data_IF_725396193962
#
_entry.id   IF_725396193962
#
_cell.length_a   1.000
_cell.length_b   1.000
_cell.length_c   1.000
_cell.angle_alpha   90.00
_cell.angle_beta   90.00
_cell.angle_gamma   90.00
#
_symmetry.space_group_name_H-M   'P 1'
#
loop_
_entity.id
_entity.type
_entity.pdbx_description
1 polymer ?
#
# COMPACT_ATOMS: atom_id res chain seq x y z
N UNK A 1 -3.10 -7.02 15.56
CA UNK A 1 -2.84 -6.03 17.03
C UNK A 1 -1.32 -6.88 17.12
N UNK A 2 -0.21 -5.46 17.32
CA UNK A 2 1.28 -5.49 17.94
C UNK A 2 1.00 -6.70 19.34
N UNK A 3 1.80 -7.60 18.96
CA UNK A 3 1.66 -9.14 20.51
C UNK A 3 2.78 -7.58 21.62
N UNK A 4 1.96 -7.64 22.66
CA UNK A 4 2.99 -6.87 23.72
C UNK A 4 3.28 -7.65 24.36
N UNK A 5 5.45 -7.09 24.21
CA UNK A 5 6.10 -7.76 24.82
C UNK A 5 5.86 -7.94 26.22
N UNK A 6 6.02 -9.64 27.17
CA UNK A 6 5.67 -9.50 28.77
C UNK A 6 6.24 -8.76 29.06
N UNK A 7 6.02 -8.31 30.45
CA UNK A 7 7.17 -7.93 31.37
C UNK A 7 7.48 -9.15 32.29
N UNK A 8 8.54 -8.98 32.51
CA UNK A 8 9.32 -9.75 33.21
C UNK A 8 9.63 -10.12 34.62
N UNK A 9 9.32 -8.62 34.90
CA UNK A 9 9.37 -7.88 36.44
C UNK A 9 9.11 -6.62 36.80
N UNK A 10 7.64 -6.63 36.91
CA UNK A 10 6.98 -5.29 37.51
C UNK A 10 7.50 -4.59 38.78
N UNK A 11 8.29 -5.04 39.41
CA UNK A 11 8.47 -4.85 40.52
C UNK A 11 9.42 -3.06 40.29
N UNK A 12 8.54 -2.18 41.09
CA UNK A 12 9.65 -0.97 41.11
C UNK A 12 10.65 -0.35 42.21
N UNK A 13 11.07 0.56 42.30
CA UNK A 13 11.59 1.18 43.90
C UNK A 13 11.37 0.70 44.56
N UNK A 14 9.53 1.60 44.61
CA UNK A 14 9.39 1.24 46.16
C UNK A 14 8.43 -0.09 46.65
N UNK A 15 8.17 -1.18 45.99
CA UNK A 15 8.37 -2.60 46.28
C UNK A 15 9.62 -3.13 46.67
N UNK A 16 10.61 -2.91 46.19
CA UNK A 16 12.06 -3.23 46.20
C UNK A 16 12.57 -2.66 47.65
N UNK A 17 12.14 -1.51 48.02
CA UNK A 17 12.46 -0.77 49.46
C UNK A 17 11.31 -1.20 50.53
N UNK A 18 10.43 -1.94 50.41
CA UNK A 18 9.24 -2.78 51.09
C UNK A 18 9.56 -3.66 51.87
N UNK A 19 9.91 -4.70 50.05
CA UNK A 19 11.13 -5.77 50.29
C UNK A 19 11.80 -5.83 51.22
N UNK A 20 12.42 -5.19 50.92
CA UNK A 20 13.94 -5.21 51.51
C UNK A 20 14.05 -4.81 53.16
N UNK A 21 13.16 -4.23 53.66
CA UNK A 21 12.83 -3.29 54.98
C UNK A 21 11.84 -4.50 55.53
N UNK A 22 11.37 -5.12 54.98
CA UNK A 22 10.36 -6.65 55.93
C UNK A 22 11.39 -7.63 55.66
N UNK A 23 12.84 -7.28 55.37
CA UNK A 23 13.78 -8.06 55.49
C UNK A 23 14.84 -8.28 57.02
N UNK A 24 14.69 -6.99 57.12
CA UNK A 24 16.03 -6.20 58.09
C UNK A 24 15.53 -7.20 60.05
N UNK A 25 14.15 -7.10 60.24
CA UNK A 25 14.19 -7.88 61.73
C UNK A 25 14.75 -9.58 61.50
N UNK A 26 14.86 -10.08 60.42
CA UNK A 26 15.30 -11.54 59.80
C UNK A 26 16.93 -11.37 59.53
N UNK A 27 17.53 -10.37 59.03
CA UNK A 27 19.08 -10.41 58.60
C UNK A 27 19.71 -9.86 60.04
N UNK A 28 18.76 -8.29 60.82
CA UNK A 28 19.87 -7.49 61.14
C UNK A 28 18.97 -7.07 62.53
N UNK A 29 18.77 -8.07 63.20
CA UNK A 29 17.84 -8.03 64.21
C UNK A 29 18.28 -6.77 65.14
N UNK A 30 19.50 -6.63 64.74
CA UNK A 30 20.21 -5.28 65.86
C UNK A 30 20.38 -4.55 65.29
N UNK A 31 19.86 -3.89 63.87
CA UNK A 31 19.42 -2.68 63.09
C UNK A 31 17.83 -2.17 63.45
N UNK A 32 17.66 -1.11 64.78
CA UNK A 32 16.57 -0.57 65.20
C UNK A 32 16.30 0.58 64.51
N UNK A 33 16.87 1.72 64.14
CA UNK A 33 16.47 2.81 63.32
C UNK A 33 16.26 2.47 61.72
N UNK A 34 15.17 2.51 61.98
CA UNK A 34 14.44 2.76 60.37
C UNK A 34 14.20 4.00 59.26
N UNK A 35 14.18 4.97 60.62
CA UNK A 35 14.11 6.49 59.63
C UNK A 35 14.58 6.45 58.44
N UNK A 36 14.08 7.45 57.66
CA UNK A 36 14.42 7.54 56.46
C UNK A 36 16.24 8.33 56.15
N UNK A 37 16.24 9.37 57.55
CA UNK A 37 17.58 9.69 57.93
C UNK A 37 18.75 8.99 58.49
N UNK A 38 18.30 7.08 58.48
CA UNK A 38 19.65 6.29 58.75
C UNK A 38 20.19 6.06 57.14
N UNK A 39 21.33 6.23 57.50
CA UNK A 39 22.19 5.64 56.88
C UNK A 39 22.24 4.37 55.86
N UNK A 40 21.47 3.42 56.47
CA UNK A 40 21.30 2.01 56.16
C UNK A 40 20.07 1.96 55.20
N UNK A 41 19.14 2.86 55.51
CA UNK A 41 17.78 2.98 55.02
C UNK A 41 18.16 3.93 53.20
N UNK A 42 19.44 4.56 53.12
CA UNK A 42 19.70 5.21 52.03
C UNK A 42 20.58 4.40 51.19
N UNK A 43 21.20 3.19 52.12
CA UNK A 43 21.63 2.74 51.32
C UNK A 43 20.47 1.38 50.22
N UNK A 44 19.61 1.32 51.37
CA UNK A 44 18.62 0.33 50.31
C UNK A 44 18.09 0.77 49.63
N UNK A 45 17.92 2.25 49.35
CA UNK A 45 16.71 2.97 48.53
C UNK A 45 18.08 2.78 47.25
N UNK A 46 19.43 3.54 47.45
CA UNK A 46 20.38 3.31 46.34
C UNK A 46 20.33 2.07 46.05
N UNK A 47 20.43 0.92 46.51
CA UNK A 47 20.48 -0.16 45.82
C UNK A 47 18.93 -0.58 45.00
N UNK A 48 17.59 0.08 45.56
CA UNK A 48 16.65 -0.75 45.10
C UNK A 48 16.62 0.29 43.82
N UNK A 49 17.00 1.54 43.51
CA UNK A 49 17.35 2.10 42.50
C UNK A 49 18.23 1.46 41.23
N UNK A 50 19.19 0.83 41.81
CA UNK A 50 20.06 0.61 40.87
C UNK A 50 19.22 -0.81 40.28
N UNK A 51 18.71 -1.72 40.93
CA UNK A 51 18.14 -3.01 40.77
C UNK A 51 16.59 -2.56 40.01
N UNK A 52 16.16 -1.15 40.00
CA UNK A 52 15.21 -1.37 39.58
C UNK A 52 15.28 -0.53 38.00
N UNK A 53 16.74 -0.17 37.50
CA UNK A 53 17.49 0.22 36.15
C UNK A 53 17.43 -1.18 35.79
N UNK A 54 18.17 -2.57 36.63
CA UNK A 54 18.25 -3.26 35.73
C UNK A 54 17.16 -4.29 35.48
N UNK A 55 16.03 -3.99 36.57
CA UNK A 55 14.63 -4.65 35.68
C UNK A 55 14.18 -4.01 34.50
N UNK A 56 14.22 -3.14 34.33
CA UNK A 56 13.93 -2.02 33.11
C UNK A 56 14.78 -2.56 31.86
N UNK A 57 15.94 -2.95 32.02
CA UNK A 57 16.70 -3.33 30.75
C UNK A 57 16.66 -5.01 30.46
N UNK A 58 16.16 -5.63 31.76
CA UNK A 58 15.66 -6.90 31.39
C UNK A 58 14.65 -6.89 30.74
N UNK A 59 13.11 -6.01 31.13
CA UNK A 59 12.12 -6.12 30.46
C UNK A 59 12.01 -5.61 28.94
N UNK A 60 13.92 -5.46 28.07
CA UNK A 60 13.23 -4.95 27.06
C UNK A 60 13.95 -6.40 26.26
N UNK A 61 14.22 -7.38 27.07
CA UNK A 61 14.92 -8.77 26.46
C UNK A 61 14.35 -9.20 25.43
N UNK A 62 12.83 -9.52 25.83
CA UNK A 62 11.71 -10.28 24.83
C UNK A 62 11.36 -9.84 23.81
N UNK A 63 11.30 -7.98 23.59
CA UNK A 63 11.17 -7.66 22.27
C UNK A 63 12.41 -8.07 21.44
N UNK A 64 13.61 -7.94 22.05
CA UNK A 64 15.07 -7.68 21.15
C UNK A 64 14.76 -9.34 20.77
N UNK A 65 14.88 -10.34 21.67
CA UNK A 65 14.42 -11.89 21.31
C UNK A 65 13.41 -12.15 20.21
N UNK A 66 12.08 -11.07 20.11
CA UNK A 66 11.21 -11.69 19.28
C UNK A 66 11.74 -11.11 17.71
N UNK A 67 12.15 -10.11 17.44
CA UNK A 67 12.85 -9.69 16.38
C UNK A 67 14.44 -10.11 16.47
N UNK A 68 14.87 -11.22 16.67
CA UNK A 68 16.12 -11.87 16.49
C UNK A 68 15.46 -13.26 16.10
N UNK A 69 14.28 -13.89 16.65
CA UNK A 69 13.71 -14.99 15.83
C UNK A 69 13.18 -14.77 14.84
N UNK A 70 12.36 -14.04 14.18
CA UNK A 70 11.86 -13.33 13.06
C UNK A 70 13.11 -12.79 12.32
N UNK A 71 14.16 -12.79 12.54
CA UNK A 71 15.76 -12.62 12.01
C UNK A 71 15.85 -13.71 10.87
N UNK A 72 15.98 -15.07 12.58
CA UNK A 72 16.22 -16.60 12.15
C UNK A 72 15.82 -17.41 11.32
N UNK A 73 14.63 -17.08 11.18
CA UNK A 73 13.60 -17.72 10.07
C UNK A 73 14.04 -16.28 9.06
N UNK A 74 14.39 -15.76 8.38
CA UNK A 74 14.22 -14.99 7.19
C UNK A 74 13.44 -14.34 7.16
N UNK A 75 12.81 -13.41 8.15
CA UNK A 75 11.66 -12.17 7.88
C UNK A 75 12.23 -11.03 8.16
N UNK A 76 11.94 -10.58 6.93
CA UNK A 76 13.03 -9.04 6.81
C UNK A 76 12.21 -7.76 6.64
N UNK A 77 12.39 -6.91 6.82
CA UNK A 77 11.64 -5.33 6.80
C UNK A 77 11.31 -5.19 4.93
N UNK A 78 10.22 -5.66 5.32
CA UNK A 78 10.02 -5.05 3.20
C UNK A 78 10.82 -3.60 3.18
N UNK A 79 11.76 -3.63 2.02
CA UNK A 79 11.60 -2.64 1.69
C UNK A 79 10.68 -0.95 1.50
N UNK A 80 10.90 0.32 1.19
CA UNK A 80 10.25 0.98 1.13
C UNK A 80 9.93 0.61 -0.58
N UNK A 81 8.66 0.55 -1.05
CA UNK A 81 8.25 0.57 -2.63
C UNK A 81 8.06 1.61 -3.22
N UNK A 82 8.43 2.28 -4.10
CA UNK A 82 8.19 3.31 -5.29
C UNK A 82 6.76 3.23 -5.20
N UNK A 83 6.09 4.36 -5.29
CA UNK A 83 4.86 4.67 -5.66
C UNK A 83 4.97 4.46 -7.52
N UNK A 84 3.70 3.78 -7.37
CA UNK A 84 3.79 3.83 -9.25
C UNK A 84 2.04 4.40 -9.33
N UNK A 85 1.34 5.03 -10.56
CA UNK A 85 0.22 5.97 -11.03
C UNK A 85 -0.31 5.27 -12.39
N UNK A 86 -1.31 5.10 -12.56
CA UNK A 86 -1.65 5.48 -14.14
C UNK A 86 -2.10 6.67 -14.19
N UNK A 87 -1.43 7.69 -15.57
CA UNK A 87 -1.68 8.83 -16.20
C UNK A 87 -1.94 8.66 -17.70
N UNK A 88 -2.86 9.95 -17.80
CA UNK A 88 -3.45 9.74 -18.93
C UNK A 88 -3.05 11.34 -19.81
N UNK A 89 -1.95 10.99 -21.05
CA UNK A 89 -1.75 12.54 -21.34
C UNK A 89 -2.72 12.70 -22.75
N UNK A 90 -3.30 13.91 -22.51
CA UNK A 90 -3.82 14.49 -23.14
C UNK A 90 -3.60 15.39 -24.41
N UNK A 91 -3.25 15.39 -25.82
CA UNK A 91 -2.35 16.74 -26.31
C UNK A 91 -3.17 17.98 -26.25
N UNK A 92 -2.04 19.02 -26.19
CA UNK A 92 -3.19 20.13 -26.06
C UNK A 92 -3.83 20.69 -27.47
N UNK A 93 -3.37 19.94 -28.42
CA UNK A 93 -4.04 20.71 -29.75
C UNK A 93 -4.58 19.29 -30.53
N UNK A 94 -5.73 19.20 -30.99
CA UNK A 94 -6.61 18.24 -31.64
C UNK A 94 -6.03 17.81 -32.90
N UNK A 95 -5.12 18.64 -33.67
CA UNK A 95 -4.76 18.88 -34.86
C UNK A 95 -3.40 17.57 -34.72
N UNK A 96 -2.72 17.06 -34.13
CA UNK A 96 -1.62 16.04 -33.87
C UNK A 96 -2.21 14.68 -34.15
N UNK A 97 -1.54 13.78 -35.21
CA UNK A 97 -2.05 12.91 -34.95
C UNK A 97 -1.49 11.66 -34.21
N UNK A 98 -0.06 11.91 -33.56
CA UNK A 98 0.35 10.94 -32.57
C UNK A 98 1.46 11.87 -32.01
N UNK A 99 1.93 11.60 -30.68
CA UNK A 99 2.83 12.43 -30.14
C UNK A 99 3.82 11.02 -29.03
N UNK A 100 5.24 11.42 -29.46
CA UNK A 100 5.32 10.70 -28.32
C UNK A 100 5.72 11.00 -27.07
N UNK A 101 5.89 10.05 -26.53
CA UNK A 101 6.36 10.53 -25.10
C UNK A 101 7.21 9.39 -24.45
N UNK A 102 8.58 10.18 -24.20
CA UNK A 102 9.83 9.58 -23.98
C UNK A 102 9.95 8.44 -22.58
N UNK A 103 10.19 7.48 -22.19
CA UNK A 103 10.86 6.92 -20.75
C UNK A 103 11.16 8.46 -20.28
N UNK A 104 11.13 8.38 -18.82
CA UNK A 104 11.66 9.33 -17.90
C UNK A 104 11.00 10.86 -17.95
N UNK A 105 9.59 10.72 -18.64
CA UNK A 105 8.90 12.14 -18.86
C UNK A 105 8.42 12.10 -17.47
N UNK A 106 9.03 13.75 -16.89
CA UNK A 106 8.97 14.25 -15.35
C UNK A 106 7.35 14.52 -15.39
N UNK A 107 6.44 14.21 -14.70
CA UNK A 107 5.21 14.53 -13.69
C UNK A 107 5.12 15.09 -12.34
N UNK A 108 4.78 15.96 -12.03
CA UNK A 108 4.54 16.40 -10.65
C UNK A 108 3.56 15.96 -10.08
N UNK A 109 3.52 15.67 -8.58
CA UNK A 109 1.94 15.75 -7.96
C UNK A 109 2.31 16.69 -6.63
N UNK A 110 1.37 17.27 -6.25
CA UNK A 110 1.30 18.06 -5.16
C UNK A 110 1.50 17.30 -4.11
N UNK A 111 2.16 17.32 -2.74
CA UNK A 111 1.87 16.65 -1.58
C UNK A 111 0.74 16.52 -1.34
N UNK A 112 -0.37 15.60 -0.55
CA UNK A 112 -1.41 15.61 0.17
C UNK A 112 -1.14 16.81 1.37
N UNK A 113 -1.53 16.85 1.57
CA UNK A 113 -2.47 17.61 2.86
C UNK A 113 -2.11 17.11 4.11
N UNK A 114 -1.28 17.30 5.09
CA UNK A 114 -0.97 16.39 6.32
C UNK A 114 -2.45 16.11 6.72
N UNK A 115 -1.93 14.40 7.48
CA UNK A 115 -3.17 14.32 7.99
C UNK A 115 -3.58 15.23 9.32
N UNK A 116 -4.91 15.41 9.42
CA UNK A 116 -5.46 16.50 10.70
C UNK A 116 -5.42 16.27 12.46
N UNK A 117 -4.64 14.70 12.47
CA UNK A 117 -3.75 14.25 13.47
C UNK A 117 -2.31 14.34 13.81
N UNK A 118 -1.59 15.09 12.70
CA UNK A 118 -0.06 15.17 12.55
C UNK A 118 -0.31 16.48 13.91
N UNK A 119 0.59 16.15 14.97
CA UNK A 119 1.02 17.04 15.77
C UNK A 119 1.52 18.34 15.42
N UNK A 120 1.62 19.56 15.45
CA UNK A 120 2.01 20.85 14.98
C UNK A 120 3.33 20.40 15.47
N UNK A 121 4.47 20.25 13.94
CA UNK A 121 6.08 20.04 14.09
C UNK A 121 6.74 21.71 14.84
N UNK A 122 7.12 21.39 15.78
CA UNK A 122 7.99 22.26 16.02
C UNK A 122 9.24 22.61 15.77
N UNK A 123 9.09 22.11 14.66
CA UNK A 123 10.16 22.54 13.30
C UNK A 123 9.90 23.25 12.12
N UNK A 124 10.49 24.80 11.63
CA UNK A 124 9.65 25.11 10.33
C UNK A 124 9.72 24.41 9.61
N UNK A 125 8.82 24.60 8.43
CA UNK A 125 8.04 23.93 7.41
C UNK A 125 9.27 23.41 6.62
N UNK A 126 9.13 22.16 6.17
CA UNK A 126 10.31 22.43 5.26
C UNK A 126 9.52 22.27 3.71
N UNK A 127 10.52 23.62 3.03
CA UNK A 127 9.74 23.92 1.19
C UNK A 127 9.16 22.65 1.22
N UNK A 128 7.93 22.41 0.46
CA UNK A 128 6.98 21.48 -0.18
C UNK A 128 8.06 21.25 -1.29
N UNK A 129 9.04 20.44 -0.94
CA UNK A 129 9.35 19.43 -2.25
C UNK A 129 8.01 18.98 -3.42
N UNK A 130 7.90 19.48 -4.56
CA UNK A 130 6.90 18.29 -4.99
C UNK A 130 7.32 16.96 -5.80
N UNK A 131 6.29 15.51 -5.28
CA UNK A 131 7.00 14.41 -5.25
C UNK A 131 7.23 15.04 -7.21
N UNK A 132 8.33 14.62 -7.82
CA UNK A 132 8.35 13.82 -8.96
C UNK A 132 8.27 12.54 -9.34
N UNK A 133 7.02 11.76 -10.25
CA UNK A 133 7.39 10.53 -10.89
C UNK A 133 7.94 10.55 -12.27
N UNK A 134 7.88 9.65 -12.77
CA UNK A 134 8.53 9.56 -14.19
C UNK A 134 7.91 8.48 -15.25
N UNK A 135 7.85 8.60 -15.93
CA UNK A 135 7.48 7.16 -17.08
C UNK A 135 8.28 6.28 -17.41
N UNK A 136 8.00 5.16 -16.71
CA UNK A 136 8.61 3.94 -17.39
C UNK A 136 9.06 3.12 -18.25
N UNK A 137 8.30 3.29 -19.09
CA UNK A 137 8.14 3.08 -20.84
C UNK A 137 7.54 3.86 -21.51
N UNK A 138 8.71 4.09 -22.80
CA UNK A 138 8.04 5.32 -23.97
C UNK A 138 6.27 5.21 -24.44
N UNK A 139 5.81 6.16 -24.54
CA UNK A 139 4.62 5.75 -25.04
C UNK A 139 3.99 6.73 -26.08
N UNK A 140 3.02 6.55 -27.11
CA UNK A 140 2.47 6.86 -27.75
C UNK A 140 1.11 7.57 -27.67
N UNK A 141 0.80 8.93 -27.59
CA UNK A 141 -0.28 9.54 -27.37
C UNK A 141 -1.01 10.17 -28.28
N UNK A 142 -2.06 9.59 -28.82
CA UNK A 142 -3.22 9.84 -29.64
C UNK A 142 -3.56 10.88 -29.57
N UNK A 143 -4.01 11.97 -30.25
CA UNK A 143 -4.84 12.94 -30.96
C UNK A 143 -6.16 12.75 -31.04
N UNK A 144 -6.46 11.48 -31.14
CA UNK A 144 -7.23 10.63 -31.74
C UNK A 144 -7.83 10.65 -29.95
N UNK A 145 -9.32 11.19 -29.64
CA UNK A 145 -9.90 11.05 -28.39
C UNK A 145 -10.89 10.36 -28.23
N UNK A 146 -10.79 8.88 -27.09
CA UNK A 146 -11.91 8.02 -26.84
C UNK A 146 -13.50 8.51 -26.89
N UNK A 147 -14.17 8.48 -27.39
CA UNK A 147 -15.73 9.11 -27.60
C UNK A 147 -16.72 7.98 -27.28
N UNK A 148 -16.72 7.32 -27.79
CA UNK A 148 -17.69 6.12 -27.03
C UNK A 148 -16.99 4.68 -27.15
N UNK A 149 -17.27 4.02 -26.35
CA UNK A 149 -17.29 2.84 -25.84
C UNK A 149 -18.40 1.94 -25.77
N UNK A 150 -18.46 0.55 -26.81
CA UNK A 150 -20.03 -0.30 -26.42
C UNK A 150 -19.21 -1.40 -26.63
N UNK A 151 -20.42 -2.25 -25.75
CA UNK A 151 -20.09 -3.49 -25.58
C UNK A 151 -20.86 -4.30 -26.75
N UNK A 152 -20.43 -4.95 -27.05
CA UNK A 152 -21.33 -6.59 -28.13
C UNK A 152 -21.19 -7.66 -27.43
N UNK A 153 -22.51 -8.10 -26.85
CA UNK A 153 -22.81 -9.30 -26.17
C UNK A 153 -22.91 -10.56 -27.49
N UNK A 154 -22.37 -10.60 -28.37
CA UNK A 154 -22.82 -11.24 -29.51
C UNK A 154 -24.49 -11.24 -30.15
N UNK A 155 -24.98 -10.29 -29.85
CA UNK A 155 -26.50 -10.09 -30.51
C UNK A 155 -26.42 -8.57 -29.83
N UNK A 156 -26.47 -7.89 -29.34
CA UNK A 156 -27.03 -6.31 -28.96
C UNK A 156 -25.98 -6.05 -28.23
N UNK A 157 -25.59 -4.16 -28.86
CA UNK A 157 -25.19 -3.24 -28.89
C UNK A 157 -25.31 -2.52 -27.65
N UNK A 158 -24.26 -2.45 -26.58
CA UNK A 158 -24.67 -1.45 -25.09
C UNK A 158 -23.78 -0.54 -24.93
N UNK A 159 -24.01 1.10 -25.14
CA UNK A 159 -23.40 1.92 -25.31
C UNK A 159 -22.62 1.98 -23.90
N UNK A 160 -21.21 1.51 -23.39
CA UNK A 160 -20.91 2.10 -21.61
C UNK A 160 -19.71 3.11 -21.56
N UNK A 161 -20.17 4.23 -22.91
CA UNK A 161 -19.17 5.49 -22.69
C UNK A 161 -19.22 5.97 -21.08
N UNK A 162 -20.43 6.09 -20.78
CA UNK A 162 -20.94 6.72 -19.11
C UNK A 162 -20.22 5.87 -18.06
N UNK A 163 -20.41 4.88 -18.24
CA UNK A 163 -20.02 3.86 -17.27
C UNK A 163 -18.05 3.86 -17.47
N UNK A 164 -17.40 4.13 -18.60
CA UNK A 164 -16.34 4.05 -18.90
C UNK A 164 -15.32 5.20 -17.92
N UNK A 165 -16.33 6.53 -17.52
CA UNK A 165 -15.37 7.46 -16.93
C UNK A 165 -15.22 7.10 -15.68
N UNK A 166 -14.26 8.08 -14.74
CA UNK A 166 -13.60 7.48 -13.79
C UNK A 166 -14.73 8.02 -12.64
N UNK A 167 -15.83 7.64 -12.43
CA UNK A 167 -16.41 7.33 -11.67
C UNK A 167 -16.95 6.47 -10.67
N UNK A 168 -16.45 5.31 -10.98
CA UNK A 168 -16.33 3.92 -9.91
C UNK A 168 -17.38 3.47 -10.74
N UNK A 169 -18.13 3.66 -11.84
CA UNK A 169 -19.14 2.28 -12.41
C UNK A 169 -18.19 1.28 -13.22
N UNK A 170 -18.39 -0.19 -13.30
CA UNK A 170 -18.01 -0.65 -13.82
C UNK A 170 -18.99 -1.63 -14.71
N UNK A 171 -18.14 -2.45 -16.21
CA UNK A 171 -19.13 -2.72 -16.70
C UNK A 171 -18.51 -4.38 -17.05
N UNK A 172 -19.05 -5.22 -17.64
CA UNK A 172 -18.38 -5.90 -18.31
C UNK A 172 -18.51 -6.14 -20.07
N UNK A 173 -16.77 -6.04 -20.49
CA UNK A 173 -16.38 -5.78 -21.64
C UNK A 173 -17.13 -6.44 -22.89
N UNK A 174 -17.08 -7.89 -22.26
CA UNK A 174 -17.79 -8.61 -23.47
C UNK A 174 -18.82 -9.49 -22.58
N UNK A 175 -19.90 -8.79 -22.14
CA UNK A 175 -20.95 -8.98 -21.71
C UNK A 175 -20.97 -9.87 -20.57
N UNK A 176 -22.11 -10.13 -19.34
CA UNK A 176 -21.90 -10.80 -18.46
C UNK A 176 -21.70 -12.87 -18.64
N UNK A 177 -21.91 -13.00 -20.05
CA UNK A 177 -21.74 -14.44 -20.07
C UNK A 177 -20.34 -14.82 -21.38
N UNK A 178 -19.94 -13.51 -21.88
CA UNK A 178 -18.60 -13.83 -22.73
C UNK A 178 -18.50 -14.67 -24.02
N UNK A 179 -19.71 -14.63 -24.66
CA UNK A 179 -19.73 -15.82 -25.57
C UNK A 179 -19.01 -15.52 -27.20
N UNK A 180 -18.59 -15.99 -27.38
CA UNK A 180 -18.02 -16.22 -28.86
C UNK A 180 -18.50 -15.22 -30.02
N UNK A 181 -17.80 -14.31 -30.39
CA UNK A 181 -18.13 -12.77 -31.29
C UNK A 181 -18.50 -11.96 -30.28
N UNK A 182 -18.12 -11.76 -28.78
CA UNK A 182 -18.80 -10.89 -27.91
C UNK A 182 -17.40 -9.98 -27.91
N UNK A 183 -17.73 -8.30 -28.27
CA UNK A 183 -16.50 -7.61 -28.69
C UNK A 183 -16.75 -6.13 -28.07
N UNK A 184 -15.40 -5.37 -27.39
CA UNK A 184 -15.37 -3.90 -26.80
C UNK A 184 -14.86 -3.37 -27.90
N UNK A 185 -15.96 -2.83 -28.51
CA UNK A 185 -15.53 -1.03 -29.22
C UNK A 185 -15.28 0.02 -29.16
N UNK A 186 -13.98 0.17 -29.20
CA UNK A 186 -13.60 1.65 -28.96
C UNK A 186 -13.83 2.20 -30.04
N UNK A 187 -14.58 3.61 -30.09
CA UNK A 187 -14.57 4.75 -31.40
C UNK A 187 -13.79 5.69 -30.61
N UNK A 188 -13.06 5.92 -31.54
CA UNK A 188 -12.20 7.19 -31.58
C UNK A 188 -12.54 8.68 -32.35
N UNK A 189 -13.06 9.60 -31.88
CA UNK A 189 -13.21 10.95 -32.28
C UNK A 189 -11.65 11.62 -33.08
N UNK A 190 -11.36 11.64 -34.17
CA UNK A 190 -10.49 12.71 -34.95
C UNK A 190 -10.15 13.72 -35.99
N UNK A 191 -9.82 14.87 -35.88
CA UNK A 191 -9.69 15.07 -37.41
C UNK A 191 -9.02 14.88 -38.26
N UNK A 192 -7.82 14.00 -38.18
CA UNK A 192 -6.87 13.15 -39.08
C UNK A 192 -7.15 12.20 -38.72
N UNK A 193 -6.86 11.27 -40.24
CA UNK A 193 -7.10 9.66 -40.18
C UNK A 193 -5.86 9.03 -38.73
N UNK A 194 -6.62 8.45 -38.37
CA UNK A 194 -6.42 7.25 -37.49
C UNK A 194 -4.80 6.71 -37.39
N UNK A 195 -4.23 6.57 -36.60
CA UNK A 195 -2.70 6.23 -36.93
C UNK A 195 -2.56 4.45 -37.12
N UNK A 196 -1.61 4.30 -38.19
CA UNK A 196 -1.49 2.69 -38.29
C UNK A 196 -0.51 2.43 -37.78
N UNK A 197 -0.28 3.14 -36.54
CA UNK A 197 0.79 2.91 -35.43
C UNK A 197 0.20 1.91 -34.35
N UNK A 198 1.72 1.28 -33.37
CA UNK A 198 1.03 0.61 -31.89
C UNK A 198 0.66 2.30 -30.97
N UNK A 199 -0.22 1.62 -30.59
CA UNK A 199 -1.30 2.40 -29.37
C UNK A 199 -1.31 1.54 -28.12
N UNK A 200 -0.59 2.54 -27.03
CA UNK A 200 -0.87 2.24 -25.66
C UNK A 200 -2.12 2.39 -25.13
N UNK A 201 -2.85 1.72 -24.92
CA UNK A 201 -3.85 1.63 -23.88
C UNK A 201 -3.86 1.04 -22.30
N UNK A 202 -4.16 2.07 -21.44
CA UNK A 202 -4.36 1.13 -20.52
C UNK A 202 -5.90 0.94 -20.06
N UNK A 203 -6.15 0.12 -19.22
CA UNK A 203 -7.21 -0.85 -19.02
C UNK A 203 -7.36 -0.92 -17.10
N UNK A 204 -8.64 -0.20 -16.96
CA UNK A 204 -7.66 -0.34 -15.16
C UNK A 204 -9.48 -1.75 -15.21
N UNK A 205 -9.03 -2.93 -14.44
CA UNK A 205 -9.92 -4.35 -14.26
C UNK A 205 -10.36 -3.49 -12.65
N UNK A 206 -11.47 -3.83 -12.46
CA UNK A 206 -12.88 -3.59 -11.66
C UNK A 206 -12.41 -5.08 -10.99
N UNK A 207 -11.83 -4.98 -9.97
CA UNK A 207 -11.79 -6.24 -9.03
C UNK A 207 -12.80 -6.13 -7.90
N UNK A 208 -14.30 -7.00 -8.03
CA UNK A 208 -14.84 -6.48 -6.70
C UNK A 208 -13.90 -7.87 -5.60
N UNK A 209 -13.73 -7.30 -4.70
CA UNK A 209 -13.11 -8.41 -3.63
C UNK A 209 -14.14 -9.89 -3.00
N UNK A 210 -15.40 -9.21 -3.07
CA UNK A 210 -16.24 -9.90 -2.72
C UNK A 210 -16.69 -11.59 -3.74
N UNK A 211 -15.84 -11.36 -5.12
CA UNK A 211 -15.71 -12.74 -6.04
C UNK A 211 -14.34 -12.81 -6.24
N UNK A 212 -13.25 -12.68 -5.52
CA UNK A 212 -12.37 -12.94 -5.50
C UNK A 212 -12.35 -14.24 -4.27
N UNK A 213 -12.50 -15.23 -4.80
CA UNK A 213 -12.50 -16.88 -3.97
C UNK A 213 -10.87 -17.44 -4.10
N UNK A 214 -10.32 -17.24 -2.89
CA UNK A 214 -8.96 -18.52 -2.85
C UNK A 214 -9.41 -19.71 -3.73
N UNK A 215 -8.33 -20.03 -4.77
CA UNK A 215 -8.39 -20.86 -4.93
C UNK A 215 -7.59 -21.77 -4.61
N UNK A 216 -7.59 -22.91 -3.83
CA UNK A 216 -6.59 -24.01 -3.78
C UNK A 216 -5.94 -24.72 -4.92
N UNK A 217 -5.23 -25.14 -4.83
CA UNK A 217 -4.26 -25.49 -5.98
C UNK A 217 -4.99 -27.26 -6.32
N UNK A 218 -5.69 -27.81 -6.17
CA UNK A 218 -6.12 -29.09 -5.80
C UNK A 218 -7.18 -29.53 -7.39
N UNK A 219 -7.72 -28.22 -8.11
CA UNK A 219 -8.56 -28.51 -8.88
C UNK A 219 -8.25 -28.87 -10.12
N UNK A 220 -9.05 -29.76 -10.77
CA UNK A 220 -8.83 -30.84 -12.13
C UNK A 220 -8.70 -29.33 -12.81
N UNK A 221 -8.07 -29.77 -14.14
CA UNK A 221 -7.82 -28.89 -15.16
C UNK A 221 -8.86 -28.62 -16.01
N UNK A 222 -10.29 -29.64 -15.66
CA UNK A 222 -11.69 -29.01 -16.10
C UNK A 222 -12.31 -27.88 -15.48
N UNK A 223 -11.96 -27.40 -14.37
CA UNK A 223 -12.37 -26.39 -13.99
C UNK A 223 -11.42 -25.08 -14.24
N UNK A 224 -10.23 -25.15 -14.27
CA UNK A 224 -9.57 -24.08 -15.16
C UNK A 224 -10.16 -23.08 -16.16
N UNK A 225 -10.66 -22.38 -16.05
CA UNK A 225 -11.51 -21.45 -17.15
C UNK A 225 -10.56 -21.02 -18.14
N UNK A 226 -9.93 -21.36 -19.25
CA UNK A 226 -8.85 -21.01 -20.33
C UNK A 226 -9.05 -19.71 -20.33
N UNK A 227 -8.14 -18.72 -20.47
CA UNK A 227 -8.42 -17.37 -20.61
C UNK A 227 -9.06 -17.21 -22.17
N UNK A 228 -9.86 -16.29 -22.08
CA UNK A 228 -10.35 -16.08 -23.51
C UNK A 228 -9.35 -15.92 -24.28
N UNK A 229 -9.10 -16.11 -25.64
CA UNK A 229 -8.16 -15.29 -26.73
C UNK A 229 -8.77 -14.49 -27.48
N UNK A 230 -8.39 -12.96 -27.37
CA UNK A 230 -8.52 -11.96 -28.08
C UNK A 230 -8.12 -11.58 -28.87
N UNK A 231 -8.66 -11.39 -29.96
CA UNK A 231 -8.20 -10.78 -31.44
C UNK A 231 -8.42 -8.91 -31.35
N UNK A 232 -7.85 -8.37 -31.85
CA UNK A 232 -7.86 -7.04 -31.66
C UNK A 232 -7.96 -6.51 -33.33
N UNK A 233 -8.90 -6.19 -33.39
CA UNK A 233 -8.87 -5.54 -35.24
C UNK A 233 -9.64 -4.04 -34.83
N UNK A 234 -9.45 -3.28 -36.22
CA UNK A 234 -9.60 -1.85 -36.58
C UNK A 234 -10.45 -1.50 -37.96
N UNK A 235 -11.49 -0.89 -37.66
CA UNK A 235 -12.24 -0.14 -38.74
C UNK A 235 -11.43 0.49 -39.72
N UNK A 236 -11.13 0.47 -40.70
CA UNK A 236 -10.83 1.57 -41.54
C UNK A 236 -11.81 2.09 -42.66
N UNK A 237 -12.67 2.23 -42.28
CA UNK A 237 -13.82 2.76 -42.96
C UNK A 237 -14.85 2.17 -44.35
N UNK A 238 -13.88 0.55 -44.45
CA UNK A 238 -14.97 0.23 -45.20
C UNK A 238 -14.65 -1.94 -45.11
N UNK A 239 -13.70 -1.91 -44.00
CA UNK A 239 -14.06 -3.79 -43.64
C UNK A 239 -13.20 -3.65 -42.28
N UNK A 240 -12.99 -4.44 -40.93
CA UNK A 240 -12.15 -4.83 -39.98
C UNK A 240 -11.21 -5.42 -40.48
N UNK A 241 -9.97 -4.99 -40.06
CA UNK A 241 -8.73 -5.79 -40.14
C UNK A 241 -7.99 -5.85 -39.06
#
# INVERSE_FOLDING_TARGET
MPLQAPNLDDRRFADIVEEARSLIPRYAPEWTDHNESDPGITLIELFAWMSEMMLYRVNRVPERNYIKFLQLIGVERKPPFPASVELTFTPASPNVSTIIIPRGTQVSASPPPPPASAAASLLPPEPERPVIFETDEPLIALGAQLSKVQVFDGVNYLDSTEANKPTGKSYAPFGSRARLGSALLLGFSSVNAFPAVEINLGVRVHLDPAQLKEQTCDKSEEKIRQPATLVWEYWNGGQWR
#
